data_IF_630212324308
#
_entry.id   IF_630212324308
#
_cell.length_a   1.000
_cell.length_b   1.000
_cell.length_c   1.000
_cell.angle_alpha   90.00
_cell.angle_beta   90.00
_cell.angle_gamma   90.00
#
_symmetry.space_group_name_H-M   'P 1'
#
loop_
_entity.id
_entity.type
_entity.pdbx_description
1 polymer ?
#
# COMPACT_ATOMS: atom_id res chain seq x y z
N UNK A 1 14.12 -0.17 -14.42
CA UNK A 1 13.31 0.78 -14.33
C UNK A 1 12.66 0.51 -15.92
N UNK A 2 13.38 0.34 -16.99
CA UNK A 2 12.04 0.24 -18.07
C UNK A 2 10.91 -0.17 -18.01
N UNK A 3 11.00 -1.45 -17.83
CA UNK A 3 10.02 -2.90 -17.70
C UNK A 3 9.14 -2.37 -16.71
N UNK A 4 8.84 -1.32 -15.72
CA UNK A 4 8.17 -1.02 -14.99
C UNK A 4 7.05 0.20 -15.83
N UNK A 5 7.83 1.35 -16.42
CA UNK A 5 7.82 2.53 -17.01
C UNK A 5 6.84 2.06 -18.26
N UNK A 6 7.15 0.93 -19.36
CA UNK A 6 6.26 0.45 -20.54
C UNK A 6 5.13 -0.73 -20.20
N UNK A 7 5.36 -1.36 -18.95
CA UNK A 7 3.93 -2.31 -18.39
C UNK A 7 2.74 -1.27 -17.94
N UNK A 8 1.87 -2.37 -18.65
CA UNK A 8 0.62 -2.08 -17.88
C UNK A 8 0.31 -2.19 -16.47
N UNK A 9 -0.24 -1.18 -15.77
CA UNK A 9 -0.41 -1.41 -14.23
C UNK A 9 -1.63 -1.66 -13.83
N UNK A 10 -1.95 -2.86 -13.60
CA UNK A 10 -3.49 -3.46 -13.17
C UNK A 10 -4.42 -2.65 -12.37
N UNK A 11 -3.92 -1.62 -11.56
CA UNK A 11 -5.08 -0.87 -10.82
C UNK A 11 -5.32 -0.05 -11.85
N UNK A 12 -4.45 0.54 -12.54
CA UNK A 12 -5.01 2.00 -13.12
C UNK A 12 -5.12 1.38 -14.65
N UNK A 13 -4.91 0.28 -15.50
CA UNK A 13 -5.18 -0.13 -17.01
C UNK A 13 -4.11 0.32 -17.96
N UNK A 14 -2.91 1.29 -17.39
CA UNK A 14 -2.40 2.26 -18.17
C UNK A 14 -1.06 1.99 -17.66
N UNK A 15 -0.12 2.58 -18.71
CA UNK A 15 1.29 1.98 -18.99
C UNK A 15 1.79 3.64 -17.98
N UNK A 16 2.69 3.43 -16.69
CA UNK A 16 2.85 4.61 -16.59
C UNK A 16 4.15 5.58 -17.04
N UNK A 17 4.38 5.19 -18.06
CA UNK A 17 4.92 6.44 -19.10
C UNK A 17 3.33 7.37 -19.91
N UNK A 18 2.73 6.26 -20.76
CA UNK A 18 1.77 7.15 -20.96
C UNK A 18 0.72 8.10 -20.14
N UNK A 19 0.74 7.78 -18.84
CA UNK A 19 0.09 8.76 -18.30
C UNK A 19 0.88 9.68 -17.67
N UNK A 20 1.92 9.68 -17.63
CA UNK A 20 3.12 11.12 -17.70
C UNK A 20 3.53 11.68 -18.49
N UNK A 21 3.28 11.17 -19.78
CA UNK A 21 3.56 11.76 -21.40
C UNK A 21 2.44 11.93 -22.47
N UNK A 22 1.10 10.94 -22.03
CA UNK A 22 0.35 11.15 -23.06
C UNK A 22 0.21 10.23 -24.18
N UNK A 23 1.70 9.14 -24.17
CA UNK A 23 2.17 8.64 -25.65
C UNK A 23 2.54 7.44 -24.73
N UNK A 24 2.88 6.64 -25.79
CA UNK A 24 3.70 4.85 -25.15
C UNK A 24 4.98 5.74 -25.31
N UNK A 25 6.05 5.13 -24.97
CA UNK A 25 7.92 5.20 -24.52
C UNK A 25 8.08 4.29 -26.35
N UNK A 26 8.64 4.91 -26.95
CA UNK A 26 9.33 4.09 -28.18
C UNK A 26 10.50 3.92 -27.45
N UNK A 27 10.60 2.42 -28.41
CA UNK A 27 12.18 1.61 -28.05
C UNK A 27 12.96 2.11 -29.48
N UNK A 28 13.89 1.91 -28.91
CA UNK A 28 15.00 2.19 -30.69
C UNK A 28 14.96 0.97 -31.40
N UNK A 29 14.21 0.36 -31.04
CA UNK A 29 13.72 -1.37 -31.78
C UNK A 29 12.04 -0.96 -32.45
N UNK A 30 11.41 -0.20 -31.83
CA UNK A 30 10.34 -0.50 -32.04
C UNK A 30 10.07 0.38 -33.70
N UNK A 31 9.17 -0.11 -34.65
CA UNK A 31 9.29 0.16 -35.96
C UNK A 31 8.97 1.61 -36.06
N UNK A 32 9.68 2.48 -36.75
CA UNK A 32 9.05 4.10 -37.31
C UNK A 32 7.96 4.39 -37.85
N UNK A 33 7.07 4.06 -37.00
CA UNK A 33 5.66 4.54 -37.31
C UNK A 33 5.50 6.39 -38.07
N UNK A 34 5.64 6.40 -39.01
CA UNK A 34 5.12 7.56 -39.65
C UNK A 34 3.75 8.29 -39.32
N UNK A 35 3.61 8.80 -37.68
CA UNK A 35 2.51 9.04 -37.46
C UNK A 35 3.33 10.45 -36.53
N UNK A 36 2.94 11.92 -37.24
CA UNK A 36 3.29 12.54 -36.65
C UNK A 36 4.70 13.11 -36.83
N UNK A 37 5.02 13.09 -38.37
CA UNK A 37 6.74 14.18 -38.50
C UNK A 37 6.66 15.78 -37.63
N UNK A 38 7.63 15.53 -36.25
CA UNK A 38 7.62 17.17 -36.33
C UNK A 38 8.20 18.37 -36.62
N UNK A 39 7.78 18.05 -38.22
CA UNK A 39 6.84 19.22 -39.18
C UNK A 39 5.95 20.43 -38.39
N UNK A 40 5.11 19.87 -37.22
CA UNK A 40 4.44 20.82 -36.06
C UNK A 40 4.07 20.32 -35.01
N UNK A 41 5.71 20.85 -34.16
CA UNK A 41 5.67 20.74 -32.74
C UNK A 41 4.47 21.16 -32.15
N UNK A 42 3.55 22.56 -32.11
CA UNK A 42 2.43 22.34 -31.70
C UNK A 42 1.18 21.92 -31.50
N UNK A 43 0.79 21.51 -32.81
CA UNK A 43 0.05 20.52 -32.86
C UNK A 43 0.05 19.17 -32.25
N UNK A 44 1.82 18.60 -32.52
CA UNK A 44 1.79 17.56 -31.52
C UNK A 44 1.83 17.05 -29.80
N UNK A 45 2.13 18.85 -29.63
CA UNK A 45 2.17 19.15 -28.20
C UNK A 45 0.56 19.10 -27.61
N UNK A 46 -0.12 19.62 -28.48
CA UNK A 46 -1.64 20.27 -27.82
C UNK A 46 -2.01 18.42 -28.06
N UNK A 47 -1.79 17.63 -28.80
CA UNK A 47 -2.14 16.13 -29.02
C UNK A 47 -2.34 15.80 -27.65
N UNK A 48 -0.71 15.77 -27.65
CA UNK A 48 -0.30 14.64 -26.53
C UNK A 48 -0.75 15.28 -24.89
N UNK A 49 -1.28 16.54 -24.87
CA UNK A 49 -1.96 17.03 -23.72
C UNK A 49 -3.15 16.33 -23.47
N UNK A 50 -4.20 16.21 -24.44
CA UNK A 50 -5.22 16.42 -25.06
C UNK A 50 -5.53 14.66 -24.73
N UNK A 51 -4.60 13.67 -25.32
CA UNK A 51 -4.51 12.57 -25.25
C UNK A 51 -4.28 12.23 -23.49
N UNK A 52 -3.00 12.65 -23.09
CA UNK A 52 -3.09 12.71 -21.78
C UNK A 52 -4.08 12.79 -20.67
N UNK A 53 -5.07 14.00 -20.76
CA UNK A 53 -6.08 14.27 -20.20
C UNK A 53 -7.16 13.41 -20.54
N UNK A 54 -7.64 12.39 -21.40
CA UNK A 54 -8.46 11.56 -21.63
C UNK A 54 -7.62 10.05 -20.62
N UNK A 55 -6.68 10.15 -20.55
CA UNK A 55 -6.18 8.65 -20.35
C UNK A 55 -6.08 8.94 -18.98
N UNK A 56 -6.02 9.95 -18.68
CA UNK A 56 -5.92 10.40 -16.94
C UNK A 56 -7.51 10.21 -16.24
N UNK A 57 -8.26 10.57 -17.01
CA UNK A 57 -9.79 10.51 -16.34
C UNK A 57 -9.96 9.35 -16.47
N UNK A 58 -9.67 8.60 -17.17
CA UNK A 58 -9.81 7.10 -17.43
C UNK A 58 -9.34 6.34 -16.19
N UNK A 59 -8.30 6.84 -16.46
CA UNK A 59 -7.02 6.19 -14.85
C UNK A 59 -7.90 6.21 -13.48
N UNK A 60 -8.37 7.91 -13.23
CA UNK A 60 -8.94 7.80 -11.84
C UNK A 60 -10.08 7.09 -11.28
N UNK A 61 -11.16 6.84 -12.88
CA UNK A 61 -12.21 5.83 -12.84
C UNK A 61 -11.74 4.49 -12.30
N UNK A 62 -11.03 4.05 -13.11
CA UNK A 62 -10.34 2.72 -12.50
C UNK A 62 -9.28 2.63 -11.66
N UNK A 63 -8.70 3.26 -10.61
CA UNK A 63 -8.35 3.60 -9.65
C UNK A 63 -9.48 3.22 -8.66
N UNK A 64 -10.40 4.37 -8.43
CA UNK A 64 -11.79 4.35 -7.78
C UNK A 64 -12.64 3.00 -7.84
N UNK A 65 -12.63 2.69 -8.78
CA UNK A 65 -12.96 1.21 -9.17
C UNK A 65 -12.83 -0.40 -8.10
N UNK A 66 -10.99 0.05 -8.55
CA UNK A 66 -9.96 -1.21 -7.75
C UNK A 66 -10.20 -0.56 -6.06
N UNK A 67 -9.74 0.67 -6.07
CA UNK A 67 -10.01 0.58 -4.49
C UNK A 67 -11.24 0.09 -3.74
N UNK A 68 -12.46 0.51 -4.43
CA UNK A 68 -13.39 -0.41 -3.67
C UNK A 68 -13.40 -1.43 -3.77
N UNK A 69 -12.91 -2.44 -4.98
CA UNK A 69 -12.50 -3.62 -4.48
C UNK A 69 -12.04 -4.32 -3.86
N UNK A 70 -10.86 -3.71 -3.79
CA UNK A 70 -9.89 -3.77 -2.23
C UNK A 70 -9.93 -3.84 -1.13
N UNK A 71 -10.88 -2.80 -0.65
CA UNK A 71 -11.44 -2.27 0.58
C UNK A 71 -12.13 -3.25 0.76
N UNK A 72 -13.11 -4.29 -0.36
CA UNK A 72 -14.49 -5.22 -0.01
C UNK A 72 -13.41 -6.55 0.29
N UNK A 73 -12.10 -6.58 -1.09
CA UNK A 73 -11.76 -8.10 -0.12
C UNK A 73 -11.00 -7.83 1.37
N UNK A 74 -10.37 -6.62 1.68
CA UNK A 74 -9.64 -6.45 2.93
C UNK A 74 -10.35 -6.63 3.80
N UNK A 75 -11.95 -5.93 3.99
CA UNK A 75 -12.87 -6.08 5.09
C UNK A 75 -13.83 -7.68 5.29
N UNK A 76 -13.54 -8.11 3.93
CA UNK A 76 -14.32 -9.52 4.12
C UNK A 76 -13.51 -10.19 5.23
N UNK A 77 -12.51 -10.07 5.56
CA UNK A 77 -11.36 -11.39 6.13
C UNK A 77 -10.97 -10.19 7.27
N UNK A 78 -11.10 -8.84 7.86
CA UNK A 78 -10.45 -8.20 8.91
C UNK A 78 -11.75 -8.64 10.10
N UNK A 79 -11.29 -8.83 11.51
CA UNK A 79 -11.48 -9.02 12.52
C UNK A 79 -11.32 -7.53 13.39
N UNK A 80 -12.86 -7.49 13.71
CA UNK A 80 -12.55 -6.18 14.82
C UNK A 80 -12.20 -6.77 15.96
N UNK A 81 -10.79 -6.22 16.08
CA UNK A 81 -10.34 -6.38 17.38
C UNK A 81 -10.19 -5.13 17.90
N UNK A 82 -10.19 -4.80 19.41
CA UNK A 82 -10.04 -4.28 19.65
C UNK A 82 -9.37 -3.89 21.76
N UNK A 83 -8.82 -3.18 21.82
CA UNK A 83 -7.96 -3.20 23.29
C UNK A 83 -8.22 -2.37 24.08
N UNK A 84 -8.32 -2.29 25.78
CA UNK A 84 -8.93 -1.45 26.59
C UNK A 84 -7.64 -1.11 27.32
N UNK A 85 -7.30 0.42 27.57
CA UNK A 85 -6.66 0.79 29.03
C UNK A 85 -6.19 -0.64 30.13
N UNK A 86 -4.95 -1.15 30.10
CA UNK A 86 -4.76 -1.88 31.33
C UNK A 86 -5.14 -3.55 30.60
N UNK A 87 -5.48 -3.97 29.44
CA UNK A 87 -5.74 -4.86 28.65
C UNK A 87 -4.16 -5.87 28.71
N UNK A 88 -4.00 -7.27 29.14
CA UNK A 88 -2.50 -7.97 28.81
C UNK A 88 -2.24 -8.18 27.37
N UNK A 89 -1.81 -8.04 26.70
CA UNK A 89 -0.93 -8.37 25.19
C UNK A 89 0.01 -8.52 25.07
N UNK A 90 0.26 -9.47 23.76
CA UNK A 90 1.71 -10.23 23.52
C UNK A 90 2.12 -9.03 22.52
N UNK A 91 3.28 -8.93 22.49
CA UNK A 91 3.56 -7.61 21.06
C UNK A 91 4.71 -8.52 20.08
N UNK A 92 4.39 -8.68 19.11
CA UNK A 92 4.71 -9.23 17.68
C UNK A 92 6.41 -8.54 17.30
N UNK A 93 7.14 -9.49 17.66
CA UNK A 93 9.02 -8.88 17.06
C UNK A 93 8.57 -8.91 15.80
N UNK A 94 9.18 -7.82 15.06
CA UNK A 94 8.87 -7.62 13.54
C UNK A 94 10.06 -7.13 13.02
N UNK A 95 11.16 -7.32 14.06
CA UNK A 95 12.74 -7.05 13.62
C UNK A 95 13.85 -7.98 13.81
N UNK A 96 14.09 -8.80 12.66
CA UNK A 96 15.93 -9.31 13.36
C UNK A 96 15.58 -10.47 14.16
N UNK A 97 14.48 -11.45 13.79
CA UNK A 97 14.47 -12.60 14.08
C UNK A 97 14.88 -13.59 13.03
N UNK A 98 15.63 -14.46 14.22
CA UNK A 98 16.17 -15.87 13.66
C UNK A 98 15.00 -17.31 13.49
N UNK A 99 15.32 -17.90 12.71
CA UNK A 99 14.62 -19.06 12.43
C UNK A 99 13.87 -19.65 14.24
N UNK A 100 14.66 -19.89 15.30
CA UNK A 100 14.14 -20.42 16.33
C UNK A 100 14.07 -19.19 17.21
N UNK A 101 13.94 -17.67 17.22
CA UNK A 101 13.53 -16.81 18.21
C UNK A 101 11.87 -16.17 18.13
N UNK A 102 11.62 -16.02 19.57
CA UNK A 102 10.48 -16.16 20.09
C UNK A 102 9.84 -15.08 19.22
N UNK A 103 8.29 -15.55 18.80
CA UNK A 103 8.00 -14.53 18.17
C UNK A 103 6.80 -13.54 18.51
N UNK A 104 6.43 -13.43 19.78
CA UNK A 104 5.77 -12.59 20.83
C UNK A 104 6.31 -12.65 21.82
N UNK A 105 6.72 -11.18 22.58
CA UNK A 105 7.36 -10.41 23.40
C UNK A 105 6.15 -10.69 24.58
N UNK A 106 6.27 -11.05 25.74
CA UNK A 106 5.83 -10.68 27.03
C UNK A 106 4.29 -9.95 27.19
N UNK A 107 3.94 -10.41 28.34
CA UNK A 107 2.74 -9.98 28.36
C UNK A 107 2.63 -8.54 28.87
N UNK A 108 2.64 -7.44 28.01
CA UNK A 108 2.75 -6.53 27.81
C UNK A 108 1.28 -5.35 27.87
N UNK A 109 1.31 -4.35 29.04
CA UNK A 109 0.01 -3.71 29.53
C UNK A 109 -0.38 -2.87 28.22
N UNK A 110 -1.57 -2.72 27.75
CA UNK A 110 -1.93 -1.56 27.08
C UNK A 110 -2.31 -0.03 27.99
N UNK A 111 -1.46 0.50 27.96
CA UNK A 111 -1.10 2.19 28.82
C UNK A 111 -2.05 3.53 28.32
N UNK A 112 -2.17 3.38 26.65
CA UNK A 112 -2.78 4.41 26.10
C UNK A 112 -3.40 3.64 24.47
N UNK A 113 -4.02 4.44 23.82
CA UNK A 113 -4.59 4.12 22.45
C UNK A 113 -4.24 5.84 21.83
N UNK A 114 -3.50 5.39 21.07
CA UNK A 114 -3.14 6.82 20.27
C UNK A 114 -4.21 7.13 19.37
N UNK A 115 -5.08 5.92 18.37
CA UNK A 115 -5.92 6.12 17.21
C UNK A 115 -6.45 4.67 17.63
N UNK A 116 -7.28 4.69 16.37
CA UNK A 116 -8.09 3.35 16.63
C UNK A 116 -7.34 2.12 16.28
N UNK A 117 -6.32 1.81 15.53
CA UNK A 117 -5.33 0.76 15.28
C UNK A 117 -4.22 0.97 15.90
N UNK A 118 -3.43 2.38 16.92
CA UNK A 118 -2.58 2.27 17.14
C UNK A 118 -2.55 2.48 18.63
N UNK A 119 -2.07 1.45 19.50
CA UNK A 119 -2.15 0.97 20.85
C UNK A 119 -0.58 1.64 21.10
N UNK A 120 -0.20 1.89 22.35
CA UNK A 120 1.27 2.06 23.49
C UNK A 120 1.04 1.74 24.44
N UNK A 121 1.87 0.59 24.03
CA UNK A 121 2.20 -0.83 25.13
C UNK A 121 3.25 -0.89 25.94
N UNK A 122 3.34 -1.24 27.24
CA UNK A 122 4.47 -1.09 28.34
C UNK A 122 4.45 -2.55 28.47
N UNK A 123 5.79 -2.83 28.41
CA UNK A 123 6.52 -4.02 28.87
C UNK A 123 6.56 -4.67 30.63
N UNK A 124 5.90 -5.79 30.94
CA UNK A 124 5.47 -5.68 32.85
C UNK A 124 7.11 -5.79 33.40
N UNK A 125 8.27 -6.67 32.58
CA UNK A 125 8.89 -6.84 32.83
C UNK A 125 10.40 -5.69 32.82
N UNK A 126 10.25 -5.40 31.63
CA UNK A 126 11.17 -4.24 31.07
C UNK A 126 10.93 -2.88 31.27
N UNK A 127 9.75 -2.58 31.51
CA UNK A 127 8.94 -1.05 31.65
C UNK A 127 8.80 -0.20 30.23
N UNK A 128 9.85 -0.74 29.60
CA UNK A 128 9.70 -0.29 27.75
C UNK A 128 8.34 -0.36 27.41
N UNK A 129 8.21 0.87 26.82
CA UNK A 129 7.11 1.61 26.26
C UNK A 129 7.16 1.83 24.43
N UNK A 130 6.43 0.72 23.77
CA UNK A 130 6.77 0.78 22.50
C UNK A 130 5.12 1.13 21.82
N UNK A 131 5.14 1.80 20.79
CA UNK A 131 4.12 2.02 20.29
C UNK A 131 3.74 1.32 19.06
N UNK A 132 2.42 -0.08 19.43
CA UNK A 132 2.35 -1.14 18.08
C UNK A 132 1.19 -0.95 17.20
N UNK A 133 0.92 -1.07 16.02
CA UNK A 133 0.12 -1.32 15.50
C UNK A 133 -1.34 -2.76 15.69
N UNK A 134 -2.60 -2.11 16.08
CA UNK A 134 -3.41 -3.63 16.09
C UNK A 134 -2.98 -4.95 15.76
N UNK A 135 -2.61 -4.87 14.44
CA UNK A 135 -2.11 -6.43 13.69
C UNK A 135 -0.77 -6.91 14.32
N UNK A 136 0.20 -6.04 15.24
CA UNK A 136 0.85 -6.21 15.74
C UNK A 136 1.04 -7.30 17.42
N UNK A 137 -0.64 -6.65 17.93
CA UNK A 137 -0.85 -7.37 19.10
C UNK A 137 -1.63 -8.51 19.30
N UNK A 138 -1.59 -9.14 19.84
CA UNK A 138 -2.47 -10.84 20.35
C UNK A 138 -2.77 -10.77 21.45
N UNK A 139 -4.33 -11.06 22.24
CA UNK A 139 -4.85 -11.33 23.65
C UNK A 139 -3.65 -12.12 24.44
N UNK A 140 -3.47 -11.29 25.16
CA UNK A 140 -2.94 -12.91 26.36
C UNK A 140 -4.10 -13.52 26.83
N UNK A 141 -4.76 -14.50 26.54
CA UNK A 141 -6.04 -15.00 27.37
C UNK A 141 -5.30 -16.35 28.03
N UNK A 142 -4.91 -16.10 28.48
CA UNK A 142 -4.93 -17.23 29.58
C UNK A 142 -5.67 -18.23 29.12
N UNK A 143 -4.89 -19.49 28.79
CA UNK A 143 -5.64 -21.22 28.67
C UNK A 143 -6.09 -21.38 29.93
N UNK A 144 -7.02 -21.37 30.04
CA UNK A 144 -8.23 -22.15 31.34
C UNK A 144 -7.88 -23.83 30.79
N UNK A 145 -7.06 -24.37 31.51
CA UNK A 145 -7.12 -25.69 31.59
C UNK A 145 -8.06 -26.34 31.99
#
# INVERSE_FOLDING_TARGET
>A
VYAYNTGSHATTGFVPYELAFGRRQKSPFDPTSDNFTLSQPDAFYRHLIKTRRIILKQAQTNIRHQQRLTKQRYDKHRKDISYSIGDLVFLKVCANRTKLDERWIGPCRVINRTGEQNYMVEDTETGKTTMAHISQLQPAVQRRV
#
